data_IF_480866204234
#
_entry.id   IF_480866204234
#
_cell.length_a   1.000
_cell.length_b   1.000
_cell.length_c   1.000
_cell.angle_alpha   90.00
_cell.angle_beta   90.00
_cell.angle_gamma   90.00
#
_symmetry.space_group_name_H-M   'P 1'
#
loop_
_entity.id
_entity.type
_entity.pdbx_description
1 polymer ?
#
# COMPACT_ATOMS: atom_id res chain seq x y z
N UNK A 1 -12.97 5.48 15.11
CA UNK A 1 -12.73 4.79 13.86
C UNK A 1 -12.18 5.52 12.95
N UNK A 2 -11.57 4.90 12.51
CA UNK A 2 -10.12 4.48 11.27
C UNK A 2 -10.76 4.28 9.83
N UNK A 3 -11.34 4.69 9.02
CA UNK A 3 -12.04 5.12 7.36
C UNK A 3 -10.88 3.81 7.05
N UNK A 4 -9.66 3.42 7.15
CA UNK A 4 -8.94 2.55 6.85
C UNK A 4 -9.22 0.95 6.61
N UNK A 5 -10.54 0.50 7.11
CA UNK A 5 -11.24 -1.22 7.30
C UNK A 5 -12.49 -0.80 5.60
N UNK A 6 -13.12 0.81 6.40
CA UNK A 6 -14.39 0.76 4.83
C UNK A 6 -12.90 1.13 3.44
N UNK A 7 -12.37 1.71 3.78
CA UNK A 7 -11.69 2.45 2.35
C UNK A 7 -11.15 1.00 1.76
N UNK A 8 -10.55 0.48 2.51
CA UNK A 8 -10.11 -1.10 2.15
C UNK A 8 -11.10 -2.37 1.56
N UNK A 9 -12.37 -2.14 2.16
CA UNK A 9 -13.85 -2.64 1.80
C UNK A 9 -14.25 -2.39 0.60
N UNK A 10 -14.52 -1.00 0.33
CA UNK A 10 -14.57 -0.11 -1.09
C UNK A 10 -13.85 -0.59 -2.12
N UNK A 11 -12.75 -0.53 -1.71
CA UNK A 11 -11.43 -0.74 -3.17
C UNK A 11 -11.81 -2.43 -3.34
N UNK A 12 -11.96 -3.25 -2.62
CA UNK A 12 -11.54 -4.30 -2.83
C UNK A 12 -13.10 -5.34 -3.66
N UNK A 13 -14.48 -4.27 -3.46
CA UNK A 13 -15.41 -4.25 -3.76
C UNK A 13 -15.35 -3.89 -5.13
N UNK A 14 -14.85 -2.44 -5.45
CA UNK A 14 -14.72 -2.12 -6.91
C UNK A 14 -13.72 -3.13 -8.06
N UNK A 15 -12.21 -3.02 -6.99
CA UNK A 15 -11.32 -3.16 -8.24
C UNK A 15 -10.43 -4.88 -7.64
N UNK A 16 -11.40 -5.65 -6.31
CA UNK A 16 -10.81 -7.34 -6.18
C UNK A 16 -10.04 -6.84 -5.01
N UNK A 17 -8.92 -7.79 -4.80
CA UNK A 17 -7.83 -7.77 -3.89
C UNK A 17 -6.81 -7.16 -4.18
N UNK A 18 -6.34 -6.15 -3.68
CA UNK A 18 -5.15 -5.23 -3.95
C UNK A 18 -4.71 -4.02 -2.88
N UNK A 19 -3.67 -3.78 -3.41
CA UNK A 19 -3.12 -2.57 -2.40
C UNK A 19 -2.70 -1.50 -3.20
N UNK A 20 -2.26 -0.21 -2.60
CA UNK A 20 -2.04 0.70 -3.31
C UNK A 20 -1.09 0.89 -3.03
N UNK A 21 -0.13 1.11 -3.85
CA UNK A 21 1.89 1.16 -4.05
C UNK A 21 2.09 2.14 -2.45
N UNK A 22 2.87 2.38 -1.37
CA UNK A 22 2.56 3.06 -0.65
C UNK A 22 4.71 3.94 -1.60
N UNK A 23 4.86 3.38 -2.37
CA UNK A 23 6.57 3.97 -2.73
C UNK A 23 5.91 4.74 -4.19
N UNK A 24 5.02 3.98 -4.91
CA UNK A 24 4.83 5.01 -6.66
C UNK A 24 3.39 5.28 -6.30
N UNK A 25 3.52 6.71 -5.51
CA UNK A 25 2.13 7.06 -4.66
C UNK A 25 2.71 8.55 -5.14
N UNK A 26 1.43 9.49 -5.59
CA UNK A 26 1.50 10.92 -5.67
C UNK A 26 0.10 11.36 -4.36
N UNK A 27 0.76 12.67 -4.10
CA UNK A 27 -0.40 13.44 -2.82
C UNK A 27 -0.60 14.48 -3.34
N UNK A 28 -1.95 14.89 -3.29
CA UNK A 28 -2.24 16.58 -2.83
C UNK A 28 -2.91 16.44 -2.12
N UNK A 29 -3.27 17.96 -1.15
CA UNK A 29 -4.21 18.60 -0.23
C UNK A 29 -4.92 19.76 -1.18
N UNK A 30 -5.63 20.16 -0.65
CA UNK A 30 -6.29 21.20 -1.45
C UNK A 30 -7.30 21.88 -0.70
N UNK A 31 -7.53 23.25 -0.16
CA UNK A 31 -8.75 23.72 0.34
C UNK A 31 -9.69 24.34 -1.07
N UNK A 32 -11.03 24.28 -0.57
CA UNK A 32 -12.00 24.65 -1.54
C UNK A 32 -12.99 25.06 -1.10
N UNK A 33 -13.76 25.57 -1.24
CA UNK A 33 -14.93 26.22 -1.07
C UNK A 33 -16.43 25.47 -1.02
N UNK A 34 -16.81 25.04 -0.26
CA UNK A 34 -18.21 24.34 -0.61
C UNK A 34 -19.21 24.87 -1.23
N UNK A 35 -20.33 24.16 -1.72
CA UNK A 35 -21.50 24.87 -2.33
C UNK A 35 -22.01 25.95 -1.52
N UNK A 36 -21.81 26.04 0.17
CA UNK A 36 -22.75 27.19 1.04
C UNK A 36 -21.18 28.28 1.28
N UNK A 37 -19.96 28.15 0.83
CA UNK A 37 -18.90 28.80 0.77
C UNK A 37 -18.30 28.58 2.12
N UNK A 38 -18.56 27.32 2.72
CA UNK A 38 -17.52 26.43 4.06
C UNK A 38 -16.34 25.94 3.19
N UNK A 39 -15.49 26.18 4.14
CA UNK A 39 -13.96 25.65 3.60
C UNK A 39 -13.73 24.15 3.88
N UNK A 40 -13.60 23.34 2.68
CA UNK A 40 -13.14 22.07 2.56
C UNK A 40 -11.59 21.56 2.38
N UNK A 41 -11.74 20.95 2.94
CA UNK A 41 -10.06 19.80 2.63
C UNK A 41 -10.29 19.13 2.04
N UNK A 42 -9.80 18.73 0.79
CA UNK A 42 -9.60 18.13 0.11
C UNK A 42 -8.59 16.86 -0.19
N UNK A 43 -8.16 15.74 0.10
CA UNK A 43 -7.18 15.01 0.22
C UNK A 43 -7.18 14.09 -1.11
N UNK A 44 -6.27 14.27 -2.13
CA UNK A 44 -6.37 13.02 -3.47
C UNK A 44 -5.34 11.86 -3.15
N UNK A 45 -5.30 11.26 -3.01
CA UNK A 45 -4.13 9.81 -2.68
C UNK A 45 -4.35 9.51 -4.28
N UNK A 46 -3.40 9.06 -5.10
CA UNK A 46 -2.97 8.72 -6.49
C UNK A 46 -2.05 7.73 -6.48
N UNK A 47 -2.19 6.85 -6.14
CA UNK A 47 -0.73 5.61 -6.41
C UNK A 47 -1.30 3.78 -7.41
N UNK A 48 -0.42 3.88 -7.13
CA UNK A 48 0.05 2.72 -8.32
C UNK A 48 -1.04 1.45 -7.31
N UNK A 49 -1.35 1.01 -8.20
CA UNK A 49 -2.55 -0.22 -8.27
C UNK A 49 -1.68 -1.61 -8.02
N UNK A 50 -2.12 -1.98 -6.74
CA UNK A 50 -0.95 -3.81 -7.01
C UNK A 50 -1.84 -4.69 -6.87
N UNK A 51 -2.19 -5.74 -7.90
CA UNK A 51 -2.74 -6.74 -7.62
C UNK A 51 -2.50 -7.80 -6.47
N UNK A 52 -3.16 -8.43 -5.63
CA UNK A 52 -2.79 -9.66 -4.75
C UNK A 52 -2.27 -10.60 -5.75
N UNK A 53 -1.13 -11.46 -5.84
CA UNK A 53 -0.64 -12.01 -6.45
C UNK A 53 0.01 -13.20 -5.37
N UNK A 54 -0.64 -14.64 -5.60
CA UNK A 54 -0.01 -15.72 -4.25
C UNK A 54 1.68 -15.53 -4.35
N UNK A 55 2.09 -14.97 -3.59
CA UNK A 55 3.90 -15.58 -3.43
C UNK A 55 3.86 -16.83 -3.16
N UNK A 56 4.37 -17.76 -4.08
CA UNK A 56 4.62 -19.12 -3.72
C UNK A 56 6.21 -19.14 -2.92
N UNK A 57 6.11 -19.94 -2.07
CA UNK A 57 7.28 -20.03 -0.78
C UNK A 57 8.35 -20.47 -1.40
N UNK A 58 8.74 -21.10 -2.64
CA UNK A 58 9.55 -21.82 -3.47
C UNK A 58 9.96 -20.71 -4.05
N UNK A 59 9.47 -19.58 -4.03
CA UNK A 59 10.90 -17.97 -4.96
C UNK A 59 10.99 -17.48 -3.72
N UNK A 60 10.63 -17.45 -2.74
CA UNK A 60 11.06 -16.81 -1.79
C UNK A 60 12.26 -16.95 -1.04
N UNK A 61 13.03 -17.87 -1.73
CA UNK A 61 14.53 -18.06 -1.16
C UNK A 61 15.56 -16.88 -0.76
N UNK A 62 15.67 -16.19 0.46
CA UNK A 62 16.69 -15.48 0.66
C UNK A 62 18.33 -16.82 0.87
N UNK A 63 18.81 -16.29 -0.16
CA UNK A 63 20.17 -17.22 -0.12
C UNK A 63 20.84 -16.92 1.32
N UNK A 64 20.58 -17.83 2.92
CA UNK A 64 21.46 -17.57 3.74
C UNK A 64 22.84 -17.72 3.77
N UNK A 65 23.75 -16.65 3.65
CA UNK A 65 25.03 -17.33 3.64
C UNK A 65 25.26 -17.44 5.02
N UNK A 66 25.22 -18.87 5.38
CA UNK A 66 25.31 -19.94 6.53
C UNK A 66 27.15 -19.91 6.41
N UNK A 67 28.06 -18.73 6.98
CA UNK A 67 29.46 -18.92 7.33
C UNK A 67 29.33 -19.35 8.40
N UNK A 68 29.71 -20.99 8.12
CA UNK A 68 30.54 -21.40 8.89
C UNK A 68 31.56 -21.70 8.71
N UNK A 69 32.33 -20.55 10.14
CA UNK A 69 33.32 -20.68 10.62
C UNK A 69 34.28 -21.65 10.69
N UNK A 70 35.03 -22.29 9.59
CA UNK A 70 35.45 -23.75 10.64
C UNK A 70 36.26 -23.55 12.32
N UNK A 71 35.74 -24.37 12.80
CA UNK A 71 37.18 -25.06 13.55
C UNK A 71 38.40 -25.30 13.20
N UNK A 72 39.51 -24.82 13.64
CA UNK A 72 40.75 -25.57 13.44
C UNK A 72 41.82 -24.36 13.66
N UNK A 73 42.32 -24.06 15.06
CA UNK A 73 43.81 -24.85 15.81
C UNK A 73 44.44 -24.10 16.69
#
# INVERSE_FOLDING_TARGET
MHYGESINEITNEEFGNCIISPTVFYRSADKVKGGDGEDRFVVTFDGKYLPYTEQKSEHMASKSTTTSKLTNS
#
